data_IF_947212178956
#
_entry.id   IF_947212178956
#
_cell.length_a   1.000
_cell.length_b   1.000
_cell.length_c   1.000
_cell.angle_alpha   90.00
_cell.angle_beta   90.00
_cell.angle_gamma   90.00
#
_symmetry.space_group_name_H-M   'P 1'
#
loop_
_entity.id
_entity.type
_entity.pdbx_description
1 polymer ?
#
# COMPACT_ATOMS: atom_id res chain seq x y z
N UNK A 1 12.11 30.39 0.69
CA UNK A 1 10.99 29.57 -0.08
C UNK A 1 11.31 29.51 -1.29
N UNK A 2 11.71 29.08 -2.72
CA UNK A 2 11.49 28.87 -3.89
C UNK A 2 10.33 29.02 -4.13
N UNK A 3 9.70 30.38 -5.26
CA UNK A 3 8.45 30.56 -5.45
C UNK A 3 7.80 29.22 -6.20
N UNK A 4 6.57 29.48 -6.00
CA UNK A 4 5.78 28.44 -6.96
C UNK A 4 6.54 28.11 -7.96
N UNK A 5 6.70 29.35 -8.82
CA UNK A 5 6.88 29.37 -10.13
C UNK A 5 8.37 28.57 -10.25
N UNK A 6 9.15 28.71 -9.56
CA UNK A 6 10.80 28.27 -9.66
C UNK A 6 10.74 26.69 -9.31
N UNK A 7 10.08 26.25 -8.51
CA UNK A 7 9.37 25.01 -7.96
C UNK A 7 9.17 23.82 -9.46
N UNK A 8 8.13 24.55 -10.41
CA UNK A 8 7.24 23.93 -11.39
C UNK A 8 8.62 24.17 -12.49
N UNK A 9 9.32 24.87 -12.41
CA UNK A 9 10.14 25.14 -13.72
C UNK A 9 11.10 24.38 -13.67
N UNK A 10 12.11 24.04 -11.94
CA UNK A 10 12.71 22.78 -11.51
C UNK A 10 12.42 21.29 -11.80
N UNK A 11 10.95 21.67 -11.52
CA UNK A 11 9.96 19.79 -12.14
C UNK A 11 10.16 20.06 -13.47
N UNK A 12 9.91 20.73 -14.05
CA UNK A 12 10.20 20.62 -16.03
C UNK A 12 11.17 20.51 -16.58
N UNK A 13 12.14 20.87 -15.72
CA UNK A 13 13.53 20.77 -16.28
C UNK A 13 14.27 19.48 -15.71
N UNK A 14 14.08 18.57 -14.78
CA UNK A 14 14.40 17.46 -14.18
C UNK A 14 13.30 16.62 -15.06
N UNK A 15 11.98 16.36 -14.96
CA UNK A 15 11.33 15.93 -16.11
C UNK A 15 11.57 15.42 -17.81
N UNK A 16 11.86 16.57 -18.55
CA UNK A 16 12.40 16.69 -19.71
C UNK A 16 14.07 15.63 -19.55
N UNK A 17 15.42 16.19 -18.43
CA UNK A 17 15.98 15.59 -18.53
C UNK A 17 15.97 14.06 -18.68
N UNK A 18 15.32 13.46 -17.93
CA UNK A 18 14.33 12.01 -17.74
C UNK A 18 13.42 11.64 -19.28
N UNK A 19 13.31 12.60 -20.31
CA UNK A 19 12.79 12.06 -21.46
C UNK A 19 11.33 12.32 -21.26
N UNK A 20 10.45 12.85 -20.08
CA UNK A 20 9.12 12.96 -19.97
C UNK A 20 8.27 14.84 -20.25
N UNK A 21 7.69 14.46 -20.82
CA UNK A 21 6.88 16.00 -20.61
C UNK A 21 5.93 16.02 -19.45
N UNK A 22 6.18 16.91 -18.30
CA UNK A 22 5.59 17.43 -17.36
C UNK A 22 4.01 17.67 -17.67
N UNK A 23 3.01 16.45 -17.59
CA UNK A 23 1.73 16.64 -17.95
C UNK A 23 0.90 16.86 -16.38
N UNK A 24 1.21 16.56 -15.79
CA UNK A 24 0.67 16.68 -13.89
C UNK A 24 1.25 18.23 -13.21
N UNK A 25 0.56 18.65 -12.77
CA UNK A 25 0.86 19.89 -11.91
C UNK A 25 1.23 18.95 -10.65
N UNK A 26 2.32 19.53 -10.22
CA UNK A 26 2.56 18.98 -8.91
C UNK A 26 2.01 20.38 -7.28
N UNK A 27 0.61 20.07 -7.16
CA UNK A 27 -0.34 20.72 -6.32
C UNK A 27 -0.33 20.39 -5.26
N UNK A 28 0.53 18.85 -4.77
CA UNK A 28 0.28 18.52 -3.19
C UNK A 28 0.98 18.77 -2.44
N UNK A 29 0.79 19.34 -1.46
CA UNK A 29 2.07 19.77 -0.05
C UNK A 29 1.88 18.30 0.60
N UNK A 30 2.91 18.37 1.22
CA UNK A 30 3.86 17.20 2.39
C UNK A 30 2.63 16.62 3.10
N UNK A 31 1.64 17.27 3.87
CA UNK A 31 0.69 16.63 4.51
C UNK A 31 -0.69 16.16 3.70
N UNK A 32 -0.79 16.66 2.83
CA UNK A 32 -2.08 15.90 1.93
C UNK A 32 -1.27 14.46 1.31
N UNK A 33 0.14 14.44 0.84
CA UNK A 33 0.66 13.65 0.51
C UNK A 33 0.49 12.12 1.79
N UNK A 34 0.93 12.78 2.53
CA UNK A 34 0.86 11.81 4.04
C UNK A 34 -0.78 11.44 4.10
N UNK A 35 -0.87 12.14 4.08
CA UNK A 35 -2.48 11.74 4.34
C UNK A 35 -3.22 11.01 3.41
N UNK A 36 -2.90 10.98 1.82
CA UNK A 36 -3.32 10.13 1.25
C UNK A 36 -2.06 8.46 1.42
N UNK A 37 -1.56 8.70 1.33
CA UNK A 37 -0.47 7.77 1.86
C UNK A 37 -0.98 6.61 2.75
N UNK A 38 -1.42 7.35 3.73
CA UNK A 38 -2.10 6.44 4.93
C UNK A 38 -3.39 6.06 5.06
N UNK A 39 -4.23 7.06 3.90
CA UNK A 39 -5.44 6.21 4.18
C UNK A 39 -5.23 5.07 3.23
N UNK A 40 -4.43 4.87 2.19
CA UNK A 40 -4.12 3.28 1.79
C UNK A 40 -3.73 2.44 2.54
N UNK A 41 -3.32 2.47 3.68
CA UNK A 41 -3.04 1.60 5.15
C UNK A 41 -3.99 1.27 5.32
N UNK A 42 -4.25 -0.41 5.32
CA UNK A 42 -5.52 -0.93 5.84
C UNK A 42 -5.24 -1.18 7.33
N UNK A 43 -6.04 -0.74 8.05
CA UNK A 43 -5.66 -0.64 9.61
C UNK A 43 -6.74 -2.33 9.61
N UNK A 44 -8.13 -2.25 9.05
CA UNK A 44 -8.14 -3.22 9.54
C UNK A 44 -8.01 -4.90 9.15
N UNK A 45 -7.08 -4.88 8.14
CA UNK A 45 -6.45 -5.83 7.58
C UNK A 45 -5.01 -6.20 8.37
N UNK A 46 -4.33 -4.97 8.62
CA UNK A 46 -2.93 -5.28 8.80
C UNK A 46 -3.23 -5.41 10.53
N UNK A 47 -3.90 -4.48 10.85
CA UNK A 47 -3.80 -4.67 12.40
C UNK A 47 -4.64 -5.74 13.28
N UNK A 48 -6.16 -5.52 12.71
CA UNK A 48 -6.84 -6.38 13.32
C UNK A 48 -6.56 -7.78 13.09
N UNK A 49 -7.09 -7.91 11.74
CA UNK A 49 -6.76 -9.59 11.46
C UNK A 49 -5.91 -10.16 11.74
N UNK A 50 -4.65 -9.64 11.09
CA UNK A 50 -3.55 -9.92 11.52
C UNK A 50 -2.87 -9.90 12.59
N UNK A 51 -2.84 -9.58 13.73
CA UNK A 51 -2.58 -8.94 15.06
C UNK A 51 -3.12 -10.49 15.54
N UNK A 52 -4.66 -10.95 15.41
CA UNK A 52 -4.89 -12.62 15.76
C UNK A 52 -4.59 -13.24 15.41
N UNK A 53 -4.04 -13.01 14.34
CA UNK A 53 -3.39 -14.68 13.42
C UNK A 53 -1.48 -14.68 14.27
N UNK A 54 -1.09 -13.39 14.22
CA UNK A 54 0.06 -13.57 14.80
C UNK A 54 -0.07 -13.75 16.34
N UNK A 55 -1.00 -13.27 17.14
CA UNK A 55 -0.88 -13.79 18.54
C UNK A 55 -1.25 -15.56 18.62
N UNK A 56 -2.28 -16.11 17.90
CA UNK A 56 -2.28 -17.27 17.82
C UNK A 56 -1.07 -18.33 17.47
N UNK A 57 -0.12 -18.07 16.48
CA UNK A 57 0.08 -18.84 16.27
C UNK A 57 2.04 -18.33 16.83
N UNK A 58 2.39 -17.59 17.47
CA UNK A 58 3.64 -17.41 17.76
C UNK A 58 3.75 -16.26 19.40
N UNK A 59 2.51 -16.26 19.95
CA UNK A 59 1.89 -15.59 20.88
C UNK A 59 2.20 -14.24 21.60
N UNK A 60 2.16 -13.64 22.71
CA UNK A 60 2.73 -12.23 22.65
C UNK A 60 4.23 -11.17 22.26
N UNK A 61 4.84 -12.74 21.99
CA UNK A 61 6.09 -12.16 21.40
C UNK A 61 6.65 -11.64 20.32
N UNK A 62 5.68 -12.60 19.63
CA UNK A 62 5.30 -12.17 17.81
C UNK A 62 4.63 -10.85 18.01
N UNK A 63 3.87 -10.14 18.39
CA UNK A 63 3.56 -9.09 18.35
C UNK A 63 4.40 -7.51 19.37
N UNK A 64 4.89 -8.42 20.35
CA UNK A 64 5.58 -7.12 21.49
C UNK A 64 6.83 -7.12 20.55
N UNK A 65 7.94 -8.06 20.21
CA UNK A 65 8.83 -7.97 19.66
C UNK A 65 9.10 -7.73 17.80
N UNK A 66 8.33 -8.78 17.39
CA UNK A 66 8.23 -9.03 16.02
C UNK A 66 7.97 -7.76 15.27
N UNK A 67 6.83 -6.60 15.64
CA UNK A 67 6.30 -5.71 14.77
C UNK A 67 7.16 -4.65 15.14
N UNK A 68 7.83 -4.32 15.95
CA UNK A 68 8.99 -3.49 15.83
C UNK A 68 9.98 -3.75 15.22
N UNK A 69 10.52 -4.94 15.38
CA UNK A 69 11.54 -6.13 14.54
C UNK A 69 11.47 -5.66 12.88
N UNK A 70 10.44 -5.99 12.80
CA UNK A 70 9.63 -5.74 11.40
C UNK A 70 9.56 -4.49 10.64
N UNK A 71 9.38 -3.34 11.73
CA UNK A 71 9.11 -1.92 11.18
C UNK A 71 10.75 -1.68 11.12
N UNK A 72 11.45 -1.56 11.77
CA UNK A 72 12.76 -1.23 11.21
C UNK A 72 13.22 -1.57 10.36
N UNK A 73 13.03 -2.78 9.94
CA UNK A 73 13.65 -3.49 8.72
C UNK A 73 12.85 -2.68 7.60
N UNK A 74 11.72 -2.05 7.49
CA UNK A 74 10.77 -1.95 6.67
C UNK A 74 10.61 0.03 6.28
N UNK A 75 11.30 0.51 7.80
CA UNK A 75 11.99 1.92 7.87
C UNK A 75 13.17 2.19 6.66
N UNK A 76 14.12 1.04 6.98
CA UNK A 76 15.56 0.58 6.24
C UNK A 76 14.61 1.04 4.64
N UNK A 77 14.44 -0.19 4.10
CA UNK A 77 14.20 -0.07 2.53
C UNK A 77 13.09 0.92 2.44
N UNK A 78 12.13 1.75 3.22
CA UNK A 78 11.35 2.57 3.05
C UNK A 78 12.51 4.20 2.65
N UNK A 79 13.58 4.06 3.45
CA UNK A 79 14.29 4.99 3.20
C UNK A 79 15.13 5.01 1.77
N UNK A 80 15.80 3.84 1.33
CA UNK A 80 16.04 3.64 0.13
C UNK A 80 15.17 3.77 -1.05
N UNK A 81 13.98 3.28 -0.81
CA UNK A 81 12.99 3.92 -1.61
C UNK A 81 12.71 5.26 -1.81
N UNK A 82 12.44 5.94 -0.82
CA UNK A 82 12.52 7.27 -0.89
C UNK A 82 13.48 8.29 -1.48
N UNK A 83 14.95 7.81 -1.16
CA UNK A 83 15.77 8.16 -2.41
C UNK A 83 16.21 7.86 -3.50
N UNK A 84 15.83 6.39 -3.82
CA UNK A 84 15.50 6.71 -5.02
C UNK A 84 14.12 7.62 -5.94
N UNK A 85 12.57 7.36 -5.36
CA UNK A 85 11.96 8.02 -5.61
C UNK A 85 12.22 10.00 -5.49
N UNK A 86 13.20 10.52 -4.74
CA UNK A 86 13.66 11.84 -4.72
C UNK A 86 14.72 11.61 -6.30
N UNK A 87 15.16 11.11 -6.41
CA UNK A 87 16.06 10.76 -8.06
C UNK A 87 15.52 10.41 -9.07
N UNK A 88 14.05 10.06 -9.13
CA UNK A 88 13.47 9.72 -10.17
C UNK A 88 11.54 9.83 -9.77
N UNK A 89 12.00 10.88 -10.30
CA UNK A 89 9.84 11.08 -9.27
C UNK A 89 9.40 11.24 -10.76
N UNK A 90 9.19 10.38 -11.56
CA UNK A 90 8.39 9.37 -12.48
C UNK A 90 6.94 8.84 -12.07
N UNK A 91 6.08 9.12 -12.90
CA UNK A 91 4.72 8.23 -12.42
C UNK A 91 4.77 7.00 -12.73
N UNK A 92 5.68 6.13 -13.18
CA UNK A 92 6.27 5.02 -13.48
C UNK A 92 6.65 4.34 -11.86
N UNK A 93 7.06 4.84 -11.46
CA UNK A 93 7.35 4.16 -9.84
C UNK A 93 8.11 2.85 -10.19
N UNK A 94 8.02 1.77 -9.39
CA UNK A 94 9.53 1.08 -9.44
C UNK A 94 9.22 0.20 -10.53
N UNK A 95 8.17 0.08 -12.24
CA UNK A 95 8.40 0.09 -13.33
C UNK A 95 9.97 0.92 -13.72
N UNK A 96 9.69 2.13 -13.84
CA UNK A 96 10.80 3.22 -14.01
C UNK A 96 12.29 2.70 -13.62
N UNK A 97 11.87 3.01 -12.50
CA UNK A 97 13.43 2.88 -11.78
C UNK A 97 13.84 1.54 -11.98
N UNK A 98 13.20 0.24 -12.16
CA UNK A 98 14.00 -1.05 -12.36
C UNK A 98 14.34 -1.04 -13.39
N UNK A 99 13.47 -0.58 -14.64
CA UNK A 99 14.35 -0.42 -16.19
C UNK A 99 15.70 0.20 -16.02
N UNK A 100 15.25 1.59 -15.62
CA UNK A 100 17.04 2.37 -15.59
C UNK A 100 17.73 1.98 -14.60
N UNK A 101 17.45 1.65 -13.68
CA UNK A 101 19.08 1.14 -13.00
C UNK A 101 19.54 -0.53 -13.06
N UNK A 102 18.69 -0.80 -14.26
CA UNK A 102 19.50 -2.49 -14.80
C UNK A 102 18.78 -2.55 -15.77
N UNK A 103 17.51 -2.44 -16.38
CA UNK A 103 17.67 -2.94 -18.21
C UNK A 103 15.71 -2.88 -18.03
N UNK A 104 15.40 -3.15 -19.52
CA UNK A 104 14.04 -3.32 -19.44
C UNK A 104 13.29 -4.72 -19.57
N UNK A 105 14.33 -5.63 -19.20
CA UNK A 105 13.25 -6.95 -18.72
C UNK A 105 13.12 -7.21 -17.18
N UNK A 106 14.19 -6.19 -16.48
CA UNK A 106 13.63 -6.29 -14.89
C UNK A 106 12.70 -5.10 -14.48
N UNK A 107 12.34 -4.30 -15.27
CA UNK A 107 11.18 -3.50 -15.18
C UNK A 107 10.01 -4.12 -15.84
N UNK A 108 9.99 -4.92 -16.71
CA UNK A 108 8.85 -5.78 -16.75
C UNK A 108 8.68 -6.39 -15.86
N UNK A 109 9.53 -7.38 -15.42
CA UNK A 109 9.08 -8.13 -13.96
C UNK A 109 8.59 -7.58 -13.09
N UNK A 110 9.18 -6.54 -12.71
CA UNK A 110 8.68 -5.66 -11.44
C UNK A 110 7.33 -5.25 -11.64
N UNK A 111 7.29 -5.10 -13.01
CA UNK A 111 5.42 -4.16 -13.60
C UNK A 111 4.80 -5.74 -12.90
N UNK A 112 4.66 -6.90 -13.33
CA UNK A 112 4.26 -8.00 -13.18
C UNK A 112 4.08 -8.31 -11.48
N UNK A 113 4.58 -8.31 -11.50
CA UNK A 113 5.20 -9.13 -9.57
C UNK A 113 4.49 -7.61 -9.00
N UNK A 114 4.64 -6.38 -9.01
CA UNK A 114 3.99 -5.32 -8.78
C UNK A 114 2.45 -5.42 -8.84
N UNK A 115 1.72 -5.93 -9.55
CA UNK A 115 0.34 -5.92 -9.94
C UNK A 115 -0.12 -7.30 -9.58
N UNK A 116 0.45 -8.37 -9.54
CA UNK A 116 0.16 -9.58 -8.64
C UNK A 116 -0.02 -8.96 -7.33
N UNK A 117 1.19 -8.29 -6.45
CA UNK A 117 0.68 -7.66 -5.41
C UNK A 117 -0.14 -6.99 -4.67
N UNK A 118 -0.69 -6.61 -5.94
CA UNK A 118 -1.64 -5.11 -6.02
C UNK A 118 -3.09 -5.46 -5.64
N UNK A 119 -3.01 -6.65 -7.22
CA UNK A 119 -4.65 -7.87 -6.93
C UNK A 119 -4.42 -8.49 -6.03
N UNK A 120 -3.70 -8.87 -5.11
CA UNK A 120 -3.59 -9.76 -3.63
C UNK A 120 -4.01 -9.08 -2.63
N UNK A 121 -3.28 -7.98 -2.13
CA UNK A 121 -4.02 -6.75 -1.57
C UNK A 121 -5.35 -6.26 -1.49
N UNK A 122 -5.30 -5.86 -3.08
CA UNK A 122 -7.23 -5.34 -2.99
C UNK A 122 -8.28 -6.59 -2.33
N UNK A 123 -7.80 -8.12 -3.24
CA UNK A 123 -8.46 -9.36 -2.56
C UNK A 123 -8.63 -8.95 -1.21
N UNK A 124 -7.60 -8.94 -0.14
CA UNK A 124 -7.03 -9.02 1.08
C UNK A 124 -8.23 -8.22 2.13
N UNK A 125 -8.33 -6.76 1.55
CA UNK A 125 -8.66 -6.06 1.91
C UNK A 125 -10.37 -6.27 1.93
N UNK A 126 -10.60 -6.41 0.67
CA UNK A 126 -12.19 -6.59 0.42
C UNK A 126 -12.54 -8.18 1.06
N UNK A 127 -12.24 -8.87 1.21
CA UNK A 127 -12.21 -9.86 1.94
C UNK A 127 -12.33 -9.70 3.74
N UNK A 128 -11.45 -8.76 4.46
CA UNK A 128 -11.61 -8.12 5.48
C UNK A 128 -12.55 -7.12 5.75
N UNK A 129 -13.05 -6.62 5.26
CA UNK A 129 -14.27 -5.21 5.07
C UNK A 129 -15.79 -6.08 5.21
N UNK A 130 -15.58 -7.23 4.35
CA UNK A 130 -16.97 -8.46 3.95
C UNK A 130 -17.05 -8.72 5.13
N UNK A 131 -15.91 -9.29 5.86
CA UNK A 131 -15.87 -10.08 7.11
C UNK A 131 -16.24 -9.39 8.18
N UNK A 132 -15.86 -7.68 8.46
CA UNK A 132 -16.74 -7.02 9.61
C UNK A 132 -17.98 -6.71 9.59
N UNK A 133 -18.07 -6.42 7.70
CA UNK A 133 -19.80 -5.73 7.25
C UNK A 133 -20.45 -7.06 7.93
N UNK A 134 -20.20 -7.80 7.90
CA UNK A 134 -20.84 -9.25 7.98
C UNK A 134 -21.40 -9.38 9.73
N UNK A 135 -20.15 -9.42 10.47
CA UNK A 135 -20.32 -9.78 11.59
C UNK A 135 -21.20 -7.96 12.33
N UNK A 136 -20.73 -6.88 12.11
CA UNK A 136 -21.12 -5.95 12.85
C UNK A 136 -22.20 -5.44 12.63
N UNK A 137 -22.46 -5.24 11.13
CA UNK A 137 -23.68 -4.63 10.73
C UNK A 137 -24.61 -6.00 10.14
N UNK A 138 -24.09 -6.83 9.54
CA UNK A 138 -26.07 -7.66 9.37
C UNK A 138 -25.97 -8.95 10.22
N UNK A 139 -25.24 -9.15 11.15
CA UNK A 139 -25.96 -10.50 12.06
C UNK A 139 -26.77 -9.46 12.91
N UNK A 140 -26.61 -8.35 13.47
CA UNK A 140 -27.81 -7.87 14.46
C UNK A 140 -28.72 -7.66 13.76
N UNK A 141 -28.64 -6.90 12.36
CA UNK A 141 -30.15 -6.82 11.93
C UNK A 141 -30.91 -8.01 11.27
N UNK A 142 -29.94 -8.77 11.07
CA UNK A 142 -30.61 -9.81 10.51
C UNK A 142 -31.21 -11.02 11.91
N UNK A 143 -31.02 -10.62 12.67
CA UNK A 143 -31.01 -11.70 14.22
C UNK A 143 -30.37 -12.99 13.95
N UNK A 144 -29.77 -13.34 13.05
CA UNK A 144 -28.66 -14.44 12.99
C UNK A 144 -27.46 -14.72 13.45
N UNK A 145 -27.13 -15.67 13.86
CA UNK A 145 -25.86 -15.98 14.58
C UNK A 145 -24.94 -16.83 13.53
N UNK A 146 -24.72 -15.69 12.38
CA UNK A 146 -23.37 -15.90 11.53
C UNK A 146 -22.05 -16.09 12.65
N UNK A 147 -21.34 -16.93 11.78
CA UNK A 147 -19.63 -16.67 12.43
C UNK A 147 -19.04 -17.04 11.59
N UNK A 148 -18.52 -16.07 10.94
CA UNK A 148 -17.91 -15.30 9.97
C UNK A 148 -16.34 -16.61 9.53
N UNK A 149 -16.40 -16.83 11.39
CA UNK A 149 -15.30 -17.66 11.38
C UNK A 149 -15.10 -19.17 10.77
N UNK A 150 -16.18 -19.66 11.48
CA UNK A 150 -16.73 -20.79 10.85
C UNK A 150 -17.80 -21.32 9.58
N UNK A 151 -18.26 -19.99 8.99
CA UNK A 151 -18.83 -20.35 7.95
C UNK A 151 -18.45 -19.65 7.00
N UNK A 152 -17.18 -20.19 6.04
CA UNK A 152 -16.89 -19.78 5.16
C UNK A 152 -17.59 -19.47 3.83
N UNK A 153 -18.72 -19.97 3.62
CA UNK A 153 -19.81 -20.08 2.42
C UNK A 153 -20.58 -18.65 2.41
N UNK A 154 -20.66 -18.19 3.73
CA UNK A 154 -21.21 -17.22 4.23
C UNK A 154 -20.66 -15.56 3.80
N UNK A 155 -19.34 -16.06 3.87
CA UNK A 155 -18.11 -14.62 3.61
C UNK A 155 -17.56 -15.03 2.22
N UNK A 156 -17.83 -15.93 1.22
CA UNK A 156 -17.53 -16.15 -0.19
C UNK A 156 -18.91 -15.09 -0.42
N UNK A 157 -20.22 -15.37 -0.08
CA UNK A 157 -21.45 -14.72 -0.47
C UNK A 157 -21.87 -13.39 -0.56
N UNK A 158 -20.96 -13.14 0.60
CA UNK A 158 -20.75 -11.54 0.86
C UNK A 158 -19.44 -10.69 0.10
N UNK A 159 -18.75 -11.43 -0.58
CA UNK A 159 -17.93 -11.09 -1.76
C UNK A 159 -18.14 -10.65 -3.16
N UNK A 160 -19.20 -11.37 -3.45
CA UNK A 160 -19.74 -11.66 -5.02
C UNK A 160 -21.13 -10.77 -4.29
#
# INVERSE_FOLDING_TARGET
>A
MASREEAIRQDTADLHGLGYAQELLRSMGGFSNFAISFSIISILTGAVILFNYGLNLAGPAAVGLGWPLVTIFTLMIAATMAEIASAYPTAGGLYYWASKLRNKDWGWWTAWLNLGGQISIVAGINYAAAFYLTATIINPIVGGSFDPAADTVGVQNAIW
#
